data_IF_072458127359
#
_entry.id   IF_072458127359
#
_cell.length_a   1.000
_cell.length_b   1.000
_cell.length_c   1.000
_cell.angle_alpha   90.00
_cell.angle_beta   90.00
_cell.angle_gamma   90.00
#
_symmetry.space_group_name_H-M   'P 1'
#
loop_
_entity.id
_entity.type
_entity.pdbx_description
1 polymer ?
#
# COMPACT_ATOMS: atom_id res chain seq x y z
N UNK A 1 -17.43 10.50 3.48
CA UNK A 1 -17.82 9.24 2.71
C UNK A 1 -17.20 9.86 1.53
N UNK A 2 -16.03 9.44 0.72
CA UNK A 2 -16.05 10.18 -0.07
C UNK A 2 -15.18 9.87 -1.61
N UNK A 3 -15.90 9.88 -2.17
CA UNK A 3 -15.39 9.42 -3.74
C UNK A 3 -14.87 11.17 -3.86
N UNK A 4 -13.72 11.09 -3.63
CA UNK A 4 -12.73 12.37 -3.92
C UNK A 4 -12.73 12.31 -5.27
N UNK A 5 -13.26 13.25 -6.91
CA UNK A 5 -13.03 13.35 -8.09
C UNK A 5 -11.56 13.93 -7.85
N UNK A 6 -10.61 13.52 -8.68
CA UNK A 6 -9.07 14.50 -8.72
C UNK A 6 -9.73 15.01 -9.75
N UNK A 7 -9.09 16.31 -9.37
CA UNK A 7 -9.16 17.51 -10.15
C UNK A 7 -7.88 17.57 -11.44
N UNK A 8 -6.69 16.53 -11.22
CA UNK A 8 -6.11 16.64 -12.06
C UNK A 8 -5.62 15.34 -12.45
N UNK A 9 -4.78 14.77 -13.54
CA UNK A 9 -4.46 13.50 -14.47
C UNK A 9 -3.15 13.34 -13.77
N UNK A 10 -2.64 11.84 -13.94
CA UNK A 10 -1.24 11.53 -13.45
C UNK A 10 -0.34 12.10 -13.47
N UNK A 11 -0.14 13.03 -15.31
CA UNK A 11 1.09 13.84 -14.85
C UNK A 11 0.54 15.60 -14.45
N UNK A 12 0.03 15.55 -13.76
CA UNK A 12 -0.18 16.55 -12.78
C UNK A 12 -1.12 17.85 -13.53
N UNK A 13 -1.80 17.47 -14.54
CA UNK A 13 -2.42 18.65 -15.78
C UNK A 13 -4.33 18.60 -15.22
N UNK A 14 -4.38 19.72 -14.75
CA UNK A 14 -5.68 19.81 -14.73
C UNK A 14 -7.04 19.00 -15.84
N UNK A 15 -7.56 18.56 -15.75
CA UNK A 15 -8.91 17.36 -16.28
C UNK A 15 -9.39 18.88 -17.39
N UNK A 16 -9.62 18.53 -18.31
CA UNK A 16 -10.45 19.18 -19.28
C UNK A 16 -12.15 18.73 -19.35
N UNK A 17 -12.93 19.91 -19.55
CA UNK A 17 -14.26 19.36 -19.02
C UNK A 17 -15.06 17.99 -19.22
N UNK A 18 -14.49 17.25 -20.68
CA UNK A 18 -15.24 16.31 -21.60
C UNK A 18 -14.32 15.20 -20.81
N UNK A 19 -13.22 15.56 -19.96
CA UNK A 19 -12.25 14.10 -19.08
C UNK A 19 -13.00 13.87 -17.75
N UNK A 20 -14.13 14.73 -17.22
CA UNK A 20 -14.90 14.48 -15.98
C UNK A 20 -15.76 14.21 -16.03
N UNK A 21 -16.40 13.56 -15.50
CA UNK A 21 -17.88 12.65 -14.77
C UNK A 21 -18.91 14.01 -15.47
N UNK A 22 -19.45 13.95 -16.15
CA UNK A 22 -21.13 14.90 -16.28
C UNK A 22 -21.74 15.28 -15.47
N UNK A 23 -22.18 14.22 -14.37
CA UNK A 23 -23.09 14.77 -13.90
C UNK A 23 -22.00 15.00 -12.39
N UNK A 24 -20.81 14.97 -12.30
CA UNK A 24 -20.04 15.49 -11.25
C UNK A 24 -19.95 17.12 -11.73
N UNK A 25 -19.66 17.81 -13.31
CA UNK A 25 -19.41 18.56 -13.45
C UNK A 25 -20.91 19.52 -13.35
N UNK A 26 -21.78 18.72 -14.00
CA UNK A 26 -23.46 19.50 -13.44
C UNK A 26 -23.37 19.90 -12.26
N UNK A 27 -22.99 19.07 -11.27
CA UNK A 27 -23.84 19.16 -9.94
C UNK A 27 -22.37 20.14 -9.07
N UNK A 28 -21.02 20.21 -9.60
CA UNK A 28 -20.25 20.58 -8.43
C UNK A 28 -18.74 21.39 -9.35
N UNK A 29 -19.36 21.18 -10.59
CA UNK A 29 -18.16 22.14 -10.92
C UNK A 29 -18.99 24.08 -11.59
N UNK A 30 -18.21 25.07 -11.45
CA UNK A 30 -18.33 26.30 -11.87
C UNK A 30 -17.65 26.13 -13.40
N UNK A 31 -18.37 25.84 -14.52
CA UNK A 31 -17.71 25.33 -15.91
C UNK A 31 -16.71 26.43 -16.51
N UNK A 32 -17.77 28.05 -16.35
CA UNK A 32 -17.41 29.36 -16.60
C UNK A 32 -15.68 29.42 -16.45
N UNK A 33 -15.62 29.37 -15.27
CA UNK A 33 -14.32 30.17 -14.46
C UNK A 33 -13.47 28.67 -14.68
N UNK A 34 -13.91 27.44 -14.98
CA UNK A 34 -12.93 26.44 -14.64
C UNK A 34 -12.39 25.98 -15.82
N UNK A 35 -13.26 26.75 -17.20
CA UNK A 35 -12.83 26.39 -18.42
C UNK A 35 -11.47 27.69 -18.65
N UNK A 36 -11.19 28.36 -17.81
CA UNK A 36 -9.95 29.53 -17.66
C UNK A 36 -8.69 28.59 -17.82
N UNK A 37 -8.48 27.51 -17.08
CA UNK A 37 -7.87 26.59 -16.14
C UNK A 37 -7.61 25.68 -16.34
N UNK A 38 -8.40 24.78 -17.32
CA UNK A 38 -8.67 23.59 -17.86
C UNK A 38 -7.29 23.16 -18.95
N UNK A 39 -7.21 21.91 -18.44
CA UNK A 39 -5.63 21.60 -19.16
C UNK A 39 -4.74 22.17 -18.73
N UNK A 40 -4.39 23.17 -17.81
CA UNK A 40 -3.34 23.66 -17.37
C UNK A 40 -2.41 22.72 -16.60
N UNK A 41 -1.00 22.56 -16.29
CA UNK A 41 -0.37 22.13 -15.10
C UNK A 41 -0.51 22.57 -14.05
N UNK A 42 -0.27 22.18 -13.14
CA UNK A 42 -0.57 22.60 -11.73
C UNK A 42 0.80 23.05 -11.03
N UNK A 43 2.15 22.67 -12.03
CA UNK A 43 3.46 22.72 -11.54
C UNK A 43 3.98 23.30 -12.60
N UNK A 44 4.75 24.15 -13.08
CA UNK A 44 5.48 24.32 -14.19
C UNK A 44 6.82 23.04 -15.05
N UNK A 45 7.04 22.82 -13.73
CA UNK A 45 8.01 21.67 -13.78
C UNK A 45 7.45 20.30 -14.44
N UNK A 46 6.56 20.36 -14.96
CA UNK A 46 5.58 19.20 -15.39
C UNK A 46 5.55 19.29 -17.04
N UNK A 47 5.72 21.00 -17.20
CA UNK A 47 5.32 20.95 -18.79
C UNK A 47 6.82 21.34 -19.21
N UNK A 48 6.74 20.42 -20.15
CA UNK A 48 8.02 20.77 -20.72
C UNK A 48 8.10 21.92 -21.88
N UNK A 49 6.90 22.68 -22.31
CA UNK A 49 7.42 24.01 -22.70
C UNK A 49 7.19 24.81 -21.82
N UNK A 50 7.21 25.05 -20.29
CA UNK A 50 7.63 25.97 -19.44
C UNK A 50 8.82 25.82 -18.97
N UNK A 51 9.17 27.35 -18.59
CA UNK A 51 10.32 27.35 -17.49
C UNK A 51 9.92 27.93 -15.90
N UNK A 52 11.31 28.22 -15.09
CA UNK A 52 10.61 28.50 -14.04
C UNK A 52 10.06 30.13 -13.75
N UNK A 53 10.64 30.77 -14.99
CA UNK A 53 10.29 32.17 -15.58
C UNK A 53 9.23 32.32 -15.59
N UNK A 54 7.93 31.35 -16.33
CA UNK A 54 6.80 31.36 -16.44
C UNK A 54 5.46 31.70 -15.15
N UNK A 55 4.46 32.42 -15.93
CA UNK A 55 3.82 32.69 -14.48
C UNK A 55 3.32 31.39 -13.86
N UNK A 56 3.26 31.03 -13.18
CA UNK A 56 2.68 29.60 -12.37
C UNK A 56 1.25 30.01 -12.61
N UNK A 57 0.12 28.53 -12.07
CA UNK A 57 -1.34 28.18 -11.98
C UNK A 57 -1.34 29.18 -10.55
N UNK A 58 -0.72 29.07 -9.73
CA UNK A 58 -1.10 29.25 -8.50
C UNK A 58 -0.91 31.28 -8.58
N UNK A 59 -0.11 31.44 -9.37
CA UNK A 59 -0.03 32.89 -9.30
C UNK A 59 -1.42 33.74 -10.18
N UNK A 60 -1.84 33.07 -10.76
CA UNK A 60 -3.20 33.21 -11.44
C UNK A 60 -4.31 33.26 -10.55
N UNK A 61 -4.46 31.99 -10.46
CA UNK A 61 -5.42 31.80 -9.44
C UNK A 61 -5.41 33.01 -8.04
N UNK A 62 -4.26 32.98 -7.74
CA UNK A 62 -4.53 34.12 -6.54
C UNK A 62 -4.64 35.32 -7.12
N UNK A 63 -4.45 36.16 -8.21
CA UNK A 63 -5.01 37.13 -8.61
C UNK A 63 -6.45 37.37 -9.06
N UNK A 64 -6.96 36.29 -9.59
CA UNK A 64 -8.20 35.87 -9.93
C UNK A 64 -9.01 35.69 -8.36
N UNK A 65 -8.60 35.30 -7.00
CA UNK A 65 -8.98 35.42 -6.12
C UNK A 65 -9.19 36.59 -5.22
N UNK A 66 -7.91 37.52 -5.64
CA UNK A 66 -8.15 38.99 -5.57
C UNK A 66 -9.19 39.84 -6.20
N UNK A 67 -9.12 39.63 -7.57
CA UNK A 67 -9.97 40.79 -8.21
C UNK A 67 -11.99 40.11 -7.60
N UNK A 68 -11.90 38.69 -8.04
CA UNK A 68 -13.23 38.64 -6.97
C UNK A 68 -13.48 38.98 -4.99
N UNK A 69 -12.41 39.61 -4.97
CA UNK A 69 -12.52 40.05 -3.20
C UNK A 69 -12.74 38.63 -2.81
N UNK A 70 -12.09 37.76 -2.71
CA UNK A 70 -12.42 35.94 -1.96
C UNK A 70 -10.87 35.69 -1.47
N UNK A 71 -10.51 36.67 -1.64
CA UNK A 71 -8.76 36.09 -0.98
C UNK A 71 -8.89 37.69 0.47
N UNK A 72 -8.25 36.84 1.25
CA UNK A 72 -8.11 37.46 2.73
C UNK A 72 -7.40 37.74 2.80
N UNK A 73 -6.06 37.27 2.37
CA UNK A 73 -4.61 37.73 2.27
C UNK A 73 -3.87 36.86 1.53
N UNK A 74 -3.03 37.27 0.80
CA UNK A 74 -1.89 36.91 -0.56
C UNK A 74 -0.42 37.60 -0.24
N UNK A 75 0.53 36.60 -0.18
CA UNK A 75 1.91 36.53 0.83
C UNK A 75 2.42 35.71 -0.01
N UNK A 76 4.07 36.60 -0.38
CA UNK A 76 4.84 34.98 -0.92
C UNK A 76 5.44 34.89 0.24
N UNK A 77 5.49 32.73 0.43
CA UNK A 77 6.66 32.48 1.61
C UNK A 77 6.95 31.50 0.61
N UNK A 78 8.20 31.68 1.26
CA UNK A 78 9.36 30.42 0.68
C UNK A 78 9.50 29.68 2.04
N UNK A 79 9.75 28.51 0.95
CA UNK A 79 9.50 27.12 1.89
C UNK A 79 10.02 26.07 1.47
N UNK A 80 10.54 25.40 1.50
CA UNK A 80 11.48 23.84 1.24
C UNK A 80 10.03 23.10 0.94
N UNK A 81 10.22 22.65 -0.79
CA UNK A 81 9.74 21.80 -1.50
C UNK A 81 9.83 20.08 -1.75
N UNK A 82 9.03 19.14 -1.37
CA UNK A 82 9.18 17.74 -1.74
C UNK A 82 9.50 17.42 -3.28
N UNK A 83 10.56 17.34 -3.27
CA UNK A 83 11.18 17.01 -5.26
C UNK A 83 11.47 15.05 -4.63
N UNK A 84 10.92 14.50 -5.64
CA UNK A 84 10.92 13.32 -6.41
C UNK A 84 12.73 13.43 -6.61
N UNK A 85 13.44 12.11 -5.73
CA UNK A 85 14.66 12.00 -5.44
C UNK A 85 15.08 11.45 -6.87
N UNK A 86 14.11 10.59 -7.62
CA UNK A 86 14.90 10.08 -9.08
C UNK A 86 14.71 11.03 -10.22
N UNK A 87 13.54 12.19 -10.22
CA UNK A 87 13.57 13.45 -11.13
C UNK A 87 13.79 14.84 -11.00
N UNK A 88 14.03 14.64 -9.87
CA UNK A 88 14.19 15.97 -9.31
C UNK A 88 12.95 16.76 -9.59
N UNK A 89 11.90 16.34 -10.24
CA UNK A 89 10.52 17.51 -10.15
C UNK A 89 10.00 17.25 -8.96
N UNK A 90 8.94 18.40 -8.46
CA UNK A 90 8.47 18.76 -7.10
C UNK A 90 7.17 17.42 -7.66
N UNK A 91 6.78 17.03 -6.05
CA UNK A 91 5.81 16.14 -5.54
C UNK A 91 4.55 16.28 -5.43
N UNK A 92 3.33 15.64 -6.42
CA UNK A 92 2.07 16.10 -6.08
C UNK A 92 1.39 15.14 -5.10
N UNK A 93 0.43 15.87 -4.23
CA UNK A 93 -0.02 14.77 -3.60
C UNK A 93 -1.04 14.36 -4.13
N UNK A 94 -1.33 13.23 -4.44
CA UNK A 94 -2.45 12.64 -5.26
C UNK A 94 -3.34 11.38 -4.72
N UNK A 95 -4.55 11.45 -4.87
CA UNK A 95 -5.44 10.21 -4.02
C UNK A 95 -5.06 9.13 -5.27
N UNK A 96 -4.92 7.91 -4.55
CA UNK A 96 -4.68 6.60 -5.30
C UNK A 96 -5.76 5.80 -4.38
N UNK A 97 -6.08 4.51 -4.89
CA UNK A 97 -7.14 3.52 -4.27
C UNK A 97 -5.82 2.97 -4.07
N UNK A 98 -6.07 2.52 -2.95
CA UNK A 98 -4.83 1.80 -2.02
C UNK A 98 -5.84 0.23 -1.39
N UNK A 99 -4.84 -0.52 -1.30
CA UNK A 99 -5.25 -1.75 -0.44
C UNK A 99 -4.81 -1.08 0.90
N UNK A 100 -5.64 -1.75 2.26
CA UNK A 100 -5.57 -1.12 3.16
C UNK A 100 -5.68 -2.79 4.30
N UNK A 101 -5.22 -2.87 5.35
CA UNK A 101 -5.18 -3.62 6.56
C UNK A 101 -5.63 -2.55 7.49
N UNK A 102 -7.24 -3.32 7.61
CA UNK A 102 -7.63 -2.44 8.55
C UNK A 102 -7.48 -2.72 10.02
N UNK A 103 -6.37 -2.13 10.86
CA UNK A 103 -5.30 -2.78 11.99
C UNK A 103 -6.12 -1.91 13.02
N UNK A 104 -6.84 -1.00 12.72
CA UNK A 104 -8.02 -0.49 13.64
C UNK A 104 -8.94 -1.09 14.69
N UNK A 105 -9.48 -2.67 13.73
CA UNK A 105 -10.10 -3.21 14.02
C UNK A 105 -9.51 -4.34 15.27
N UNK A 106 -8.02 -4.41 15.54
CA UNK A 106 -7.49 -4.95 16.77
C UNK A 106 -6.55 -3.63 17.69
N UNK A 107 -7.23 -2.20 17.38
CA UNK A 107 -6.78 -1.17 18.27
C UNK A 107 -6.39 -1.76 19.48
N UNK A 108 -7.75 -1.60 19.96
CA UNK A 108 -7.60 -2.16 21.80
C UNK A 108 -6.64 -3.30 21.77
N UNK A 109 -6.59 -4.43 21.42
CA UNK A 109 -6.12 -6.03 21.55
C UNK A 109 -4.39 -4.96 21.56
N UNK A 110 -4.07 -4.54 20.34
CA UNK A 110 -2.60 -4.38 20.34
C UNK A 110 -2.28 -3.52 21.51
N UNK A 111 -3.29 -2.68 22.20
CA UNK A 111 -2.74 -1.59 23.26
C UNK A 111 -2.50 -2.70 24.62
N UNK A 112 -3.29 -3.88 24.66
CA UNK A 112 -3.54 -4.93 25.96
C UNK A 112 -2.24 -5.38 25.94
N UNK A 113 -2.10 -6.04 24.49
CA UNK A 113 -0.65 -6.88 24.78
C UNK A 113 0.92 -6.04 24.95
N UNK A 114 0.84 -5.09 24.00
CA UNK A 114 1.99 -3.77 24.17
C UNK A 114 2.16 -3.51 25.85
N UNK A 115 1.43 -3.50 27.00
CA UNK A 115 1.08 -3.79 28.32
C UNK A 115 1.64 -4.79 28.87
N UNK A 116 2.14 -6.25 28.12
CA UNK A 116 2.67 -7.14 28.72
C UNK A 116 4.17 -7.09 28.37
N UNK A 117 4.56 -6.14 26.96
CA UNK A 117 6.23 -6.09 26.76
C UNK A 117 6.83 -5.31 27.72
N UNK A 118 8.21 -6.00 27.93
CA UNK A 118 9.18 -5.31 28.75
C UNK A 118 9.60 -4.48 28.05
N UNK A 119 9.52 -3.15 28.20
CA UNK A 119 10.06 -2.01 27.46
C UNK A 119 11.18 -1.69 28.44
N UNK A 120 12.38 -1.21 27.22
CA UNK A 120 13.76 -0.11 28.13
C UNK A 120 14.02 0.21 27.37
N UNK A 121 13.71 1.69 27.28
CA UNK A 121 12.94 2.52 28.66
C UNK A 121 11.29 2.18 28.69
N UNK A 122 10.79 1.94 30.04
CA UNK A 122 9.28 1.85 29.98
C UNK A 122 8.48 2.92 29.51
N UNK A 123 9.49 4.21 29.39
CA UNK A 123 8.53 5.64 29.07
C UNK A 123 8.24 5.43 27.32
N UNK A 124 9.12 4.90 26.74
CA UNK A 124 8.90 4.43 24.98
C UNK A 124 7.86 3.35 24.45
N UNK A 125 7.51 2.41 25.81
CA UNK A 125 6.29 1.73 25.44
C UNK A 125 5.25 1.66 26.24
N UNK A 126 4.85 2.80 26.98
CA UNK A 126 3.71 3.80 27.47
C UNK A 126 3.42 4.80 26.86
N UNK A 127 4.31 5.66 26.07
CA UNK A 127 3.90 7.17 25.95
C UNK A 127 4.40 6.93 24.35
N UNK A 128 5.74 6.71 23.19
CA UNK A 128 5.62 7.36 22.09
C UNK A 128 4.80 5.64 21.17
N UNK A 129 4.95 4.87 21.81
CA UNK A 129 4.75 3.78 21.20
C UNK A 129 2.94 3.40 21.74
N UNK A 130 2.61 3.28 22.87
CA UNK A 130 1.26 3.31 23.29
C UNK A 130 0.52 4.38 22.84
N UNK A 131 1.11 5.71 22.59
CA UNK A 131 0.15 6.90 22.09
C UNK A 131 -0.08 6.76 20.86
N UNK A 132 1.32 6.03 20.01
CA UNK A 132 0.94 5.76 18.66
C UNK A 132 -0.70 4.60 18.41
N UNK A 133 -0.47 3.57 18.67
CA UNK A 133 -1.09 2.78 19.38
C UNK A 133 -2.72 3.41 19.62
N UNK A 134 -2.94 4.38 20.40
CA UNK A 134 -4.15 4.81 21.14
C UNK A 134 -4.40 6.12 19.70
N UNK A 135 -3.81 6.48 18.90
CA UNK A 135 -4.25 7.29 17.43
C UNK A 135 -4.45 6.40 15.97
N UNK A 136 -4.09 4.57 16.29
CA UNK A 136 -3.78 4.06 14.87
C UNK A 136 -4.72 4.44 14.17
N UNK A 137 -4.24 4.31 12.46
CA UNK A 137 -5.09 4.17 11.56
C UNK A 137 -4.61 2.92 10.67
N UNK A 138 -5.78 2.76 9.89
CA UNK A 138 -5.08 1.55 9.24
C UNK A 138 -4.45 1.58 8.12
N UNK A 139 -3.72 0.71 8.20
CA UNK A 139 -2.13 0.24 7.49
C UNK A 139 -2.26 0.23 6.38
N UNK A 140 -1.74 1.49 5.20
CA UNK A 140 -1.82 1.17 4.33
C UNK A 140 -0.99 0.32 3.81
N UNK A 141 -0.99 -0.84 2.47
CA UNK A 141 -0.25 -2.16 2.65
C UNK A 141 0.18 -2.03 1.45
N UNK A 142 -0.18 -1.38 0.22
CA UNK A 142 -0.09 -1.79 -1.12
C UNK A 142 1.14 -0.69 -1.36
N UNK A 143 1.75 -0.80 -2.50
CA UNK A 143 3.04 0.14 -2.76
C UNK A 143 2.66 -0.35 -4.80
N UNK A 144 2.65 1.24 -5.15
CA UNK A 144 2.70 1.19 -7.16
C UNK A 144 4.03 1.77 -7.56
N UNK A 145 4.89 0.65 -7.24
CA UNK A 145 6.08 -0.08 -7.73
C UNK A 145 6.46 -1.09 -8.54
N UNK A 146 7.73 -1.59 -9.36
CA UNK A 146 7.73 -2.18 -10.29
C UNK A 146 8.36 -3.80 -8.88
N UNK A 147 9.58 -3.43 -8.38
CA UNK A 147 9.84 -4.97 -7.63
C UNK A 147 9.42 -4.56 -6.37
N UNK A 148 9.63 -5.92 -6.17
CA UNK A 148 8.78 -6.36 -4.38
C UNK A 148 7.99 -7.40 -4.83
N UNK A 149 7.47 -8.01 -3.31
CA UNK A 149 6.43 -9.09 -3.09
C UNK A 149 5.30 -8.18 -3.83
N UNK A 150 4.59 -9.27 -5.20
CA UNK A 150 3.50 -8.55 -5.50
C UNK A 150 1.92 -8.58 -4.53
N UNK A 151 1.04 -8.28 -4.46
CA UNK A 151 -0.32 -8.53 -3.80
C UNK A 151 -1.16 -9.87 -4.14
N UNK A 152 -1.31 -11.00 -3.46
CA UNK A 152 -1.72 -12.14 -4.18
C UNK A 152 -3.10 -11.94 -4.65
N UNK A 153 -3.68 -10.68 -4.77
CA UNK A 153 -4.38 -10.91 -5.40
C UNK A 153 -5.76 -10.80 -5.87
N UNK A 154 -6.15 -11.70 -7.39
CA UNK A 154 -7.03 -11.10 -8.30
C UNK A 154 -8.16 -10.98 -8.61
N UNK A 155 -8.64 -9.80 -9.42
CA UNK A 155 -9.96 -9.11 -9.47
C UNK A 155 -10.46 -9.41 -10.66
N UNK A 156 -11.78 -9.85 -10.26
CA UNK A 156 -12.82 -9.88 -11.88
C UNK A 156 -12.53 -8.66 -12.58
N UNK A 157 -13.53 -8.92 -13.98
CA UNK A 157 -12.99 -7.87 -15.09
C UNK A 157 -14.08 -6.59 -14.18
N UNK A 158 -15.42 -7.08 -13.91
CA UNK A 158 -16.39 -6.00 -13.31
C UNK A 158 -15.82 -5.60 -11.99
N UNK A 159 -14.59 -6.10 -11.21
CA UNK A 159 -14.47 -5.41 -9.99
C UNK A 159 -15.36 -6.06 -8.93
N UNK A 160 -16.21 -6.91 -9.34
CA UNK A 160 -17.14 -7.92 -7.71
C UNK A 160 -16.84 -8.71 -7.47
N UNK A 161 -16.01 -9.26 -7.72
CA UNK A 161 -15.29 -10.54 -7.15
C UNK A 161 -13.67 -10.43 -7.10
N UNK A 162 -13.16 -11.14 -5.84
CA UNK A 162 -11.68 -10.77 -5.69
C UNK A 162 -11.50 -12.46 -4.71
N UNK A 163 -10.15 -12.34 -4.80
CA UNK A 163 -9.51 -13.74 -4.80
C UNK A 163 -8.27 -13.61 -4.48
N UNK A 164 -8.17 -13.84 -2.74
CA UNK A 164 -6.59 -13.83 -1.97
C UNK A 164 -5.54 -15.15 -2.40
N UNK A 165 -5.08 -15.40 -2.95
CA UNK A 165 -3.98 -17.08 -2.62
C UNK A 165 -3.06 -16.86 -1.83
N UNK A 166 -3.76 -17.87 -0.99
CA UNK A 166 -2.20 -17.99 0.19
C UNK A 166 -1.40 -19.00 0.10
N UNK A 167 -1.15 -19.69 -1.33
CA UNK A 167 -0.02 -20.66 -1.23
C UNK A 167 0.27 -20.96 -2.63
N UNK A 168 1.36 -21.54 -2.79
CA UNK A 168 1.56 -21.97 -4.61
C UNK A 168 0.89 -22.38 -5.15
N UNK A 169 0.33 -24.02 -3.51
CA UNK A 169 -0.62 -24.63 -4.65
C UNK A 169 -1.82 -24.41 -4.64
N UNK A 170 -2.66 -23.83 -4.09
CA UNK A 170 -3.59 -22.67 -4.76
C UNK A 170 -3.62 -22.34 -5.59
N UNK A 171 -2.53 -21.49 -5.90
CA UNK A 171 -2.27 -21.02 -6.88
C UNK A 171 -2.23 -21.72 -8.41
N UNK A 172 -1.18 -23.10 -8.45
CA UNK A 172 -1.60 -24.14 -9.54
C UNK A 172 -3.15 -24.35 -9.24
N UNK A 173 -3.41 -25.16 -8.64
CA UNK A 173 -4.76 -25.53 -8.46
C UNK A 173 -5.77 -24.16 -9.64
N UNK A 174 -5.71 -23.27 -8.68
CA UNK A 174 -6.36 -21.83 -9.97
C UNK A 174 -5.82 -21.57 -11.01
N UNK A 175 -4.76 -21.77 -11.50
CA UNK A 175 -4.30 -21.58 -12.69
C UNK A 175 -5.14 -23.19 -13.68
N UNK A 176 -4.99 -24.19 -13.45
CA UNK A 176 -5.47 -25.35 -13.58
C UNK A 176 -7.74 -24.98 -14.02
N UNK A 177 -8.13 -24.70 -12.96
CA UNK A 177 -9.18 -24.17 -13.38
C UNK A 177 -9.35 -23.12 -14.52
N UNK A 178 -8.12 -22.34 -14.47
CA UNK A 178 -8.27 -21.31 -15.48
C UNK A 178 -8.04 -21.58 -17.17
N UNK A 179 -7.10 -22.53 -17.49
CA UNK A 179 -6.97 -23.20 -18.19
C UNK A 179 -8.12 -24.18 -18.39
N UNK A 180 -8.81 -25.02 -17.76
CA UNK A 180 -9.86 -25.63 -17.96
C UNK A 180 -11.24 -25.07 -18.70
N UNK A 181 -11.15 -23.42 -18.25
CA UNK A 181 -12.20 -22.34 -18.71
C UNK A 181 -11.69 -21.59 -19.89
N UNK A 182 -10.44 -21.97 -20.23
CA UNK A 182 -9.99 -21.74 -21.45
C UNK A 182 -9.15 -20.00 -21.48
N UNK A 183 -8.80 -20.03 -20.34
CA UNK A 183 -8.21 -18.15 -19.80
C UNK A 183 -6.79 -17.94 -19.89
N UNK A 184 -6.04 -19.77 -19.77
CA UNK A 184 -4.89 -19.70 -20.29
C UNK A 184 -5.04 -21.05 -20.80
N UNK A 185 -3.35 -21.12 -21.71
CA UNK A 185 -3.16 -21.94 -22.33
C UNK A 185 -2.50 -23.31 -21.69
N UNK A 186 -1.51 -23.04 -20.78
CA UNK A 186 -0.32 -23.57 -19.80
C UNK A 186 -0.23 -23.10 -18.37
N UNK A 187 0.04 -23.71 -17.67
CA UNK A 187 0.58 -23.71 -16.31
C UNK A 187 1.94 -23.56 -16.02
N UNK A 188 2.43 -21.76 -16.11
CA UNK A 188 3.92 -21.24 -15.87
C UNK A 188 5.09 -21.88 -14.72
N UNK A 189 4.01 -22.91 -13.87
CA UNK A 189 4.57 -23.38 -12.90
C UNK A 189 4.08 -25.34 -12.48
N UNK A 190 4.39 -25.59 -13.86
CA UNK A 190 4.17 -27.10 -14.60
C UNK A 190 5.00 -27.54 -13.76
N UNK A 191 5.04 -28.47 -13.15
CA UNK A 191 6.02 -29.50 -12.19
C UNK A 191 6.61 -29.14 -11.09
N UNK A 192 5.85 -28.22 -9.98
CA UNK A 192 6.11 -27.37 -8.82
C UNK A 192 5.26 -28.54 -8.22
N UNK A 193 5.71 -29.59 -6.69
CA UNK A 193 5.21 -30.16 -6.18
C UNK A 193 4.79 -29.28 -5.12
N UNK A 194 3.94 -29.82 -4.64
CA UNK A 194 3.09 -29.12 -3.10
C UNK A 194 3.44 -30.14 -2.14
N UNK A 195 4.64 -29.56 -1.15
CA UNK A 195 4.99 -30.36 -0.22
C UNK A 195 6.28 -30.61 -0.14
N UNK A 196 6.81 -30.62 -1.30
CA UNK A 196 8.08 -30.91 -1.51
C UNK A 196 8.87 -29.47 -1.16
N UNK A 197 9.44 -29.29 0.08
CA UNK A 197 10.02 -27.70 0.32
C UNK A 197 11.76 -27.77 -0.12
N UNK A 198 12.38 -28.31 -1.45
CA UNK A 198 13.79 -28.40 -1.60
C UNK A 198 13.62 -27.37 -2.67
N UNK A 199 14.89 -27.04 -2.51
CA UNK A 199 15.35 -25.91 -3.46
C UNK A 199 15.15 -26.28 -5.27
N UNK A 200 15.34 -27.34 -5.55
CA UNK A 200 15.34 -27.72 -6.83
C UNK A 200 13.88 -27.61 -7.09
N UNK A 201 12.76 -27.60 -6.11
CA UNK A 201 11.20 -27.61 -6.42
C UNK A 201 11.11 -26.20 -6.58
N UNK A 202 11.39 -25.15 -5.58
CA UNK A 202 10.87 -23.57 -5.36
C UNK A 202 11.66 -23.05 -6.55
N UNK A 203 13.02 -23.76 -6.99
CA UNK A 203 13.52 -23.06 -8.50
C UNK A 203 12.81 -23.00 -9.79
N UNK A 204 11.58 -23.84 -10.02
CA UNK A 204 10.62 -23.95 -11.03
C UNK A 204 9.88 -22.95 -11.21
N UNK A 205 9.33 -21.83 -9.58
CA UNK A 205 8.53 -20.81 -9.57
C UNK A 205 9.05 -19.42 -9.38
N UNK A 206 8.76 -17.96 -9.90
CA UNK A 206 9.33 -16.79 -9.82
C UNK A 206 7.40 -16.06 -9.76
N UNK A 207 7.47 -15.32 -8.22
CA UNK A 207 6.08 -14.80 -8.35
C UNK A 207 6.27 -13.45 -8.22
N UNK A 208 7.66 -12.57 -8.82
CA UNK A 208 8.09 -11.68 -8.70
C UNK A 208 7.56 -10.92 -10.00
N UNK A 209 6.87 -10.07 -10.40
CA UNK A 209 6.49 -9.20 -11.74
C UNK A 209 7.77 -9.31 -12.17
N UNK A 210 7.67 -9.41 -13.69
CA UNK A 210 6.54 -9.39 -14.61
C UNK A 210 5.70 -10.89 -14.39
N UNK A 211 6.19 -11.77 -14.39
CA UNK A 211 6.00 -13.08 -14.47
C UNK A 211 4.28 -13.51 -14.06
N UNK A 212 4.48 -13.16 -12.44
CA UNK A 212 2.75 -13.30 -12.24
C UNK A 212 1.42 -12.83 -12.37
N UNK A 213 2.19 -11.20 -13.54
CA UNK A 213 1.29 -10.70 -13.74
C UNK A 213 0.54 -11.04 -15.18
N UNK A 214 1.06 -12.35 -15.77
CA UNK A 214 0.42 -12.63 -16.86
C UNK A 214 -0.60 -13.64 -16.25
N UNK A 215 -0.84 -14.67 -15.19
CA UNK A 215 -1.53 -15.12 -14.84
C UNK A 215 -2.62 -14.81 -14.29
N UNK A 216 -4.10 -15.66 -15.04
CA UNK A 216 -5.25 -15.18 -15.58
C UNK A 216 -5.77 -16.08 -14.69
N UNK A 217 -6.81 -15.70 -13.42
CA UNK A 217 -7.75 -16.71 -13.13
C UNK A 217 -9.06 -16.63 -13.65
N UNK A 218 -9.88 -17.75 -12.93
CA UNK A 218 -11.10 -17.69 -13.07
C UNK A 218 -11.95 -17.32 -11.43
N UNK A 219 -12.97 -16.83 -12.17
CA UNK A 219 -13.81 -16.36 -10.99
C UNK A 219 -15.00 -17.11 -10.63
N UNK A 220 -15.40 -17.12 -9.30
CA UNK A 220 -17.23 -18.22 -8.82
C UNK A 220 -17.71 -18.08 -10.82
N UNK A 221 -17.93 -16.85 -10.78
CA UNK A 221 -19.04 -16.19 -11.82
C UNK A 221 -18.56 -17.03 -13.49
N UNK A 222 -17.24 -17.12 -13.63
CA UNK A 222 -16.73 -17.40 -14.53
C UNK A 222 -15.80 -16.10 -15.15
N UNK A 223 -15.85 -15.53 -14.67
CA UNK A 223 -14.72 -14.12 -15.38
C UNK A 223 -13.80 -14.39 -15.37
N UNK A 224 -13.12 -13.90 -16.31
CA UNK A 224 -11.96 -13.56 -15.81
C UNK A 224 -11.31 -12.78 -14.83
N UNK A 225 -9.87 -12.98 -13.95
CA UNK A 225 -9.43 -12.42 -12.91
C UNK A 225 -8.08 -12.16 -13.44
N UNK A 226 -7.69 -11.01 -12.89
CA UNK A 226 -6.60 -10.23 -13.19
C UNK A 226 -5.73 -9.80 -11.95
N UNK A 227 -4.67 -9.84 -11.82
CA UNK A 227 -3.82 -9.15 -10.53
C UNK A 227 -3.71 -8.40 -10.42
N UNK A 228 -4.11 -7.65 -8.93
CA UNK A 228 -3.72 -6.55 -8.10
C UNK A 228 -2.33 -6.11 -8.88
N UNK A 229 -2.17 -4.79 -9.28
CA UNK A 229 -0.98 -4.26 -10.20
C UNK A 229 0.04 -4.10 -9.08
N UNK A 230 -0.41 -3.40 -7.94
CA UNK A 230 0.37 -3.31 -6.82
C UNK A 230 1.29 -4.12 -6.00
N UNK A 231 2.13 -3.92 -5.11
CA UNK A 231 3.28 -4.62 -4.29
C UNK A 231 2.62 -4.40 -2.91
N UNK A 232 3.36 -5.38 -2.49
CA UNK A 232 3.03 -5.29 -0.78
C UNK A 232 3.59 -4.59 -0.21
N UNK A 233 3.62 -3.59 0.91
CA UNK A 233 4.70 -2.77 1.67
C UNK A 233 5.88 -3.53 2.23
N UNK A 234 6.97 -3.19 2.13
CA UNK A 234 8.33 -3.64 2.66
C UNK A 234 8.54 -4.10 4.13
N UNK A 235 7.62 -3.26 4.66
CA UNK A 235 7.22 -3.11 6.46
C UNK A 235 6.18 -4.47 6.83
N UNK A 236 5.63 -5.24 5.53
CA UNK A 236 5.19 -6.17 5.65
C UNK A 236 5.75 -7.77 5.68
N UNK A 237 6.82 -7.59 5.14
CA UNK A 237 7.95 -8.34 4.62
C UNK A 237 8.74 -8.72 5.96
N UNK A 238 9.39 -7.44 6.14
CA UNK A 238 10.00 -7.28 7.68
C UNK A 238 9.24 -7.67 9.03
N UNK A 239 7.95 -7.35 8.91
CA UNK A 239 7.04 -7.84 9.73
C UNK A 239 6.76 -9.35 10.23
N UNK A 240 6.75 -9.96 8.85
CA UNK A 240 6.52 -11.23 8.92
C UNK A 240 7.50 -12.36 9.00
N UNK A 241 8.86 -11.66 9.86
CA UNK A 241 9.79 -12.23 9.60
C UNK A 241 9.87 -13.76 10.92
N UNK A 242 9.55 -13.30 11.74
CA UNK A 242 9.22 -14.34 12.77
C UNK A 242 8.53 -15.66 12.25
N UNK A 243 7.80 -15.80 11.12
CA UNK A 243 7.10 -16.71 10.68
C UNK A 243 7.78 -17.29 9.63
N UNK A 244 8.09 -15.84 8.56
CA UNK A 244 8.52 -16.32 7.21
C UNK A 244 9.91 -17.28 7.62
N UNK A 245 10.60 -17.16 8.31
CA UNK A 245 12.01 -17.98 8.35
C UNK A 245 11.78 -19.25 8.38
N UNK A 246 10.49 -19.44 9.29
CA UNK A 246 10.19 -20.81 9.48
C UNK A 246 9.44 -21.33 8.41
N UNK A 247 9.29 -21.07 7.43
CA UNK A 247 7.89 -21.00 6.19
C UNK A 247 6.99 -21.60 6.73
N UNK A 248 6.19 -21.19 7.91
CA UNK A 248 4.94 -20.99 8.25
C UNK A 248 4.21 -20.97 7.54
N UNK A 249 2.85 -21.46 7.18
CA UNK A 249 2.27 -22.85 8.06
C UNK A 249 2.77 -24.08 7.72
N UNK A 250 3.91 -23.94 6.67
CA UNK A 250 4.19 -25.36 5.88
C UNK A 250 5.08 -25.76 6.38
N UNK A 251 5.71 -25.45 6.95
CA UNK A 251 7.06 -26.28 7.77
C UNK A 251 7.39 -25.45 9.39
N UNK A 252 7.86 -26.59 10.16
CA UNK A 252 7.74 -25.37 11.34
C UNK A 252 7.03 -25.42 12.29
N UNK A 253 5.58 -25.56 12.06
CA UNK A 253 4.09 -25.47 12.36
C UNK A 253 4.49 -25.48 13.98
N UNK A 254 4.74 -26.61 14.87
CA UNK A 254 4.69 -26.45 15.76
C UNK A 254 5.61 -25.56 16.91
N UNK A 255 6.65 -25.57 16.40
CA UNK A 255 7.24 -24.29 16.87
C UNK A 255 6.86 -22.69 16.94
N UNK A 256 5.82 -22.54 16.33
CA UNK A 256 5.18 -21.18 16.38
C UNK A 256 3.88 -21.79 17.05
N UNK A 257 2.73 -22.64 16.61
CA UNK A 257 1.62 -22.62 17.51
C UNK A 257 1.68 -23.08 18.69
N UNK A 258 2.82 -23.72 19.09
CA UNK A 258 3.32 -23.96 20.59
C UNK A 258 3.99 -23.36 21.27
N UNK A 259 3.89 -22.12 20.97
CA UNK A 259 4.82 -20.99 20.83
C UNK A 259 6.30 -21.21 21.65
N UNK A 260 7.00 -22.46 21.03
CA UNK A 260 8.28 -22.97 21.37
C UNK A 260 9.14 -22.07 20.57
N UNK A 261 9.37 -21.20 19.41
CA UNK A 261 10.10 -20.20 19.07
C UNK A 261 9.46 -18.66 18.74
N UNK A 262 8.40 -18.70 19.03
CA UNK A 262 7.33 -17.58 19.05
C UNK A 262 6.22 -16.93 20.22
N UNK A 263 6.44 -15.87 20.78
CA UNK A 263 7.24 -14.51 20.40
C UNK A 263 8.75 -14.56 20.82
N UNK A 264 9.40 -13.80 20.18
CA UNK A 264 10.76 -13.81 20.19
C UNK A 264 11.26 -13.67 22.09
N UNK A 265 11.79 -13.91 22.69
CA UNK A 265 11.74 -13.28 23.89
C UNK A 265 12.73 -11.69 23.85
N UNK A 266 13.64 -11.48 22.96
CA UNK A 266 13.96 -10.29 23.01
C UNK A 266 14.24 -9.45 21.46
N UNK A 267 14.13 -8.10 21.32
CA UNK A 267 14.59 -7.51 20.05
C UNK A 267 15.12 -6.05 20.96
N UNK A 268 16.13 -5.44 19.87
CA UNK A 268 17.03 -4.18 20.00
C UNK A 268 17.01 -3.45 19.26
N UNK A 269 16.44 -2.20 19.11
CA UNK A 269 16.31 -1.42 17.88
C UNK A 269 16.25 0.21 17.99
N UNK A 270 16.26 1.05 17.22
CA UNK A 270 16.04 2.37 17.31
C UNK A 270 15.01 3.26 17.86
N UNK A 271 14.83 3.83 18.88
CA UNK A 271 13.70 4.44 18.86
C UNK A 271 12.31 4.97 18.20
N UNK A 272 13.20 5.05 16.24
CA UNK A 272 12.36 5.42 15.38
C UNK A 272 11.32 4.00 14.87
N UNK A 273 12.57 2.80 15.23
CA UNK A 273 11.15 1.69 14.83
C UNK A 273 9.64 1.71 15.83
N UNK A 274 9.45 2.05 16.47
CA UNK A 274 8.14 2.38 17.13
C UNK A 274 7.29 3.02 16.23
N UNK A 275 7.56 3.68 14.98
CA UNK A 275 7.02 3.90 14.08
C UNK A 275 7.24 3.06 12.73
N UNK A 276 8.03 2.06 12.84
CA UNK A 276 8.52 1.08 11.71
C UNK A 276 8.51 -0.28 12.08
N UNK A 277 9.64 -1.18 12.07
CA UNK A 277 9.23 -2.74 12.72
C UNK A 277 9.10 -3.48 13.66
N UNK A 278 9.10 -2.58 15.11
CA UNK A 278 8.46 -2.47 16.51
C UNK A 278 6.80 -3.01 16.51
N UNK A 279 6.15 -1.91 15.11
CA UNK A 279 4.69 -1.57 15.05
C UNK A 279 4.56 -2.73 14.01
N UNK A 280 5.29 -2.76 12.85
CA UNK A 280 4.44 -4.16 11.63
C UNK A 280 4.77 -5.35 12.39
N UNK A 281 5.65 -5.68 13.42
CA UNK A 281 6.00 -7.12 14.12
C UNK A 281 4.86 -7.06 15.09
N UNK A 282 4.64 -6.09 16.04
CA UNK A 282 3.28 -6.38 16.83
C UNK A 282 2.02 -6.28 16.55
N UNK A 283 1.54 -6.03 15.29
CA UNK A 283 0.24 -5.54 14.43
C UNK A 283 0.57 -7.00 13.97
N UNK A 284 1.20 -7.60 12.94
CA UNK A 284 1.01 -8.99 12.69
C UNK A 284 0.72 -9.45 13.35
N UNK A 285 1.46 -10.22 14.24
CA UNK A 285 1.64 -11.04 15.98
C UNK A 285 -0.02 -10.67 16.45
N UNK A 286 -0.42 -9.67 16.60
CA UNK A 286 -1.57 -9.13 17.35
C UNK A 286 -2.62 -9.85 16.18
N UNK A 287 -2.89 -10.03 14.99
CA UNK A 287 -4.41 -10.01 14.22
C UNK A 287 -3.69 -11.86 13.56
N UNK A 288 -2.72 -11.97 13.42
CA UNK A 288 -2.25 -13.56 13.53
C UNK A 288 -2.39 -14.64 14.43
N UNK A 289 -2.02 -14.32 15.33
CA UNK A 289 -1.56 -15.50 16.76
C UNK A 289 -2.70 -14.58 17.95
N UNK A 290 -3.06 -13.41 18.13
CA UNK A 290 -3.40 -13.01 19.10
C UNK A 290 -2.10 -12.64 20.53
N UNK A 291 -0.93 -12.80 19.82
CA UNK A 291 -0.45 -12.39 20.65
C UNK A 291 0.80 -11.14 20.56
N UNK A 292 1.53 -11.07 21.24
CA UNK A 292 3.31 -10.14 20.59
C UNK A 292 4.27 -10.88 20.37
N UNK A 293 5.01 -10.04 19.54
CA UNK A 293 6.05 -10.27 18.38
C UNK A 293 7.15 -11.08 19.43
N UNK A 294 7.78 -10.28 20.77
CA UNK A 294 8.49 -9.93 21.31
C UNK A 294 8.34 -9.67 22.78
N UNK A 295 8.90 -10.22 23.60
CA UNK A 295 8.85 -10.15 24.73
C UNK A 295 9.52 -8.86 25.75
N UNK A 296 10.61 -8.94 25.43
CA UNK A 296 11.70 -7.95 26.07
C UNK A 296 12.02 -6.98 24.80
N UNK A 297 12.33 -5.80 25.00
CA UNK A 297 12.83 -4.71 23.76
C UNK A 297 13.59 -3.78 24.72
N UNK A 298 14.46 -3.02 23.92
CA UNK A 298 15.41 -2.65 24.48
C UNK A 298 15.41 -1.43 22.94
N UNK A 299 14.89 -0.08 23.28
CA UNK A 299 14.64 0.59 22.51
C UNK A 299 15.75 1.96 22.74
N UNK A 300 16.65 2.11 21.45
CA UNK A 300 17.77 3.07 22.18
C UNK A 300 17.60 4.40 21.22
N UNK A 301 17.98 5.33 22.32
CA UNK A 301 18.29 6.59 21.97
C UNK A 301 18.74 7.27 20.74
#
# INVERSE_FOLDING_TARGET
>A
DGNKQPMVDKRGRLFVLEEIDPEFVKSHVNTELYSEYAGRFVKNAYDPQLTEEDATLDIDLSVMLKKENKAFKVEKHEHNYPHCWRTDKPVLYYPLDSWFIKTTAVRERMIELNKTINWKPASTGEGRFGKWLENLVDWNLSRSRYWGTPLPIWISEDGTEKKCIGSVAELVEEIEKSIQAGFMQENPYQGFIAGDYSKENYDKIDLHRPYVDDIILVSDSGQKMYREKDLIDVWFDSGAMPYAQLHYPFEHREDIDQKLRFPADFIAEGVDQTRGWFFTLHAIATMAFDSVAFKNIISNG
#
